data_IF_239389758223
#
_entry.id   IF_239389758223
#
_cell.length_a   1.000
_cell.length_b   1.000
_cell.length_c   1.000
_cell.angle_alpha   90.00
_cell.angle_beta   90.00
_cell.angle_gamma   90.00
#
_symmetry.space_group_name_H-M   'P 1'
#
loop_
_entity.id
_entity.type
_entity.pdbx_description
1 polymer ?
#
# COMPACT_ATOMS: atom_id res chain seq x y z
N UNK A 1 5.59 88.05 -14.68
CA UNK A 1 6.77 86.75 -15.12
C UNK A 1 6.54 85.12 -14.36
N UNK A 2 5.51 84.33 -14.80
CA UNK A 2 5.26 83.22 -14.30
C UNK A 2 5.61 81.97 -15.06
N UNK A 3 6.85 81.16 -14.18
CA UNK A 3 7.36 80.45 -14.47
C UNK A 3 6.70 78.86 -13.81
N UNK A 4 6.55 78.48 -15.19
CA UNK A 4 5.70 77.23 -14.76
C UNK A 4 6.55 75.71 -14.89
N UNK A 5 6.73 75.16 -13.98
CA UNK A 5 7.25 73.84 -13.70
C UNK A 5 6.62 72.60 -14.11
N UNK A 6 7.14 72.31 -15.44
CA UNK A 6 6.42 70.73 -15.70
C UNK A 6 7.29 69.55 -15.21
N UNK A 7 6.89 68.67 -14.12
CA UNK A 7 6.91 67.80 -13.52
C UNK A 7 6.43 66.23 -13.96
N UNK A 8 7.59 65.96 -14.69
CA UNK A 8 7.38 64.53 -15.68
C UNK A 8 7.65 63.17 -14.60
N UNK A 9 6.54 62.75 -13.80
CA UNK A 9 6.63 61.28 -13.53
C UNK A 9 6.86 60.16 -14.44
N UNK A 10 8.19 59.58 -14.28
CA UNK A 10 8.39 58.70 -14.72
C UNK A 10 7.73 57.12 -13.94
N UNK A 11 7.57 56.48 -14.87
CA UNK A 11 6.67 55.20 -13.97
C UNK A 11 7.72 53.78 -14.45
N UNK A 12 8.59 53.57 -13.27
CA UNK A 12 8.74 52.24 -13.70
C UNK A 12 8.34 51.41 -13.85
N UNK A 13 7.98 50.81 -14.54
CA UNK A 13 6.85 49.19 -14.77
C UNK A 13 7.95 48.23 -14.07
N UNK A 14 8.23 48.04 -13.05
CA UNK A 14 9.11 46.16 -12.68
C UNK A 14 8.58 45.32 -13.38
N UNK A 15 8.21 44.73 -14.52
CA UNK A 15 8.40 42.86 -14.70
C UNK A 15 8.74 42.06 -14.20
N UNK A 16 8.46 41.50 -13.34
CA UNK A 16 8.33 40.27 -12.51
C UNK A 16 8.39 39.39 -13.79
N UNK A 17 9.37 39.00 -14.26
CA UNK A 17 9.70 37.90 -15.22
C UNK A 17 9.67 36.54 -13.88
N UNK A 18 8.77 35.67 -14.01
CA UNK A 18 8.48 34.26 -13.48
C UNK A 18 9.03 33.42 -14.25
N UNK A 19 10.37 33.25 -13.92
CA UNK A 19 11.23 31.93 -14.62
C UNK A 19 10.53 30.89 -13.83
N UNK A 20 9.84 29.84 -14.92
CA UNK A 20 8.96 28.84 -14.84
C UNK A 20 10.09 27.61 -14.99
N UNK A 21 10.56 27.31 -13.66
CA UNK A 21 11.98 26.42 -13.41
C UNK A 21 11.01 24.71 -14.57
N UNK A 22 10.83 24.64 -15.29
CA UNK A 22 10.94 22.94 -15.71
C UNK A 22 10.92 22.13 -14.68
N UNK A 23 10.24 21.18 -14.34
CA UNK A 23 10.78 20.08 -13.69
C UNK A 23 11.85 18.84 -14.22
N UNK A 24 13.21 18.93 -13.05
CA UNK A 24 13.89 18.04 -13.91
C UNK A 24 13.11 16.55 -14.27
N UNK A 25 13.84 16.75 -15.66
CA UNK A 25 13.37 15.39 -16.53
C UNK A 25 14.18 14.15 -15.71
N UNK A 26 13.39 13.41 -14.65
CA UNK A 26 14.21 11.93 -14.18
C UNK A 26 15.39 11.15 -15.79
N UNK A 27 16.54 11.55 -15.60
CA UNK A 27 17.38 11.01 -15.92
C UNK A 27 17.17 9.31 -16.00
N UNK A 28 16.75 8.93 -16.70
CA UNK A 28 16.57 7.47 -17.05
C UNK A 28 18.27 7.01 -17.27
N UNK A 29 18.69 6.24 -16.28
CA UNK A 29 20.55 6.04 -16.13
C UNK A 29 20.52 5.04 -17.94
N UNK A 30 21.33 5.50 -18.57
CA UNK A 30 21.91 4.73 -19.79
C UNK A 30 22.52 3.62 -19.44
N UNK A 31 21.31 2.65 -19.10
CA UNK A 31 21.47 1.61 -18.82
C UNK A 31 22.15 0.89 -20.26
N UNK A 32 22.91 -0.37 -20.18
CA UNK A 32 23.29 -1.62 -21.51
C UNK A 32 21.71 -1.41 -22.05
N UNK A 33 21.56 -1.15 -23.42
CA UNK A 33 20.72 -0.98 -24.11
C UNK A 33 19.55 -2.35 -24.19
N UNK A 34 20.14 -3.52 -23.96
CA UNK A 34 19.77 -4.70 -23.99
C UNK A 34 19.71 -5.60 -22.22
N UNK A 35 20.01 -4.38 -21.14
CA UNK A 35 20.31 -5.16 -20.06
C UNK A 35 18.12 -5.68 -19.19
N UNK A 36 18.08 -6.06 -18.91
CA UNK A 36 16.85 -6.22 -18.30
C UNK A 36 16.38 -5.62 -17.11
N UNK A 37 15.80 -4.46 -17.07
CA UNK A 37 15.38 -4.04 -15.40
C UNK A 37 14.20 -4.56 -15.21
N UNK A 38 14.76 -4.58 -13.62
CA UNK A 38 12.77 -5.27 -12.57
C UNK A 38 12.57 -3.87 -11.85
N UNK A 39 11.26 -3.85 -11.62
CA UNK A 39 10.33 -2.60 -10.68
C UNK A 39 9.79 -3.76 -10.16
N UNK A 40 9.48 -3.37 -8.92
CA UNK A 40 8.90 -3.97 -7.51
C UNK A 40 8.12 -2.42 -7.08
N UNK A 41 6.76 -2.87 -6.84
CA UNK A 41 6.55 -2.05 -6.11
C UNK A 41 5.12 -2.93 -5.28
N UNK A 42 4.78 -2.26 -3.92
CA UNK A 42 4.20 -2.94 -2.93
C UNK A 42 3.53 -2.14 -1.99
N UNK A 43 2.40 -2.93 -1.28
CA UNK A 43 2.13 -2.29 0.10
C UNK A 43 2.29 -2.78 0.94
N UNK A 44 2.65 -2.43 2.77
CA UNK A 44 2.90 -3.26 3.47
C UNK A 44 1.51 -2.81 4.71
N UNK A 45 0.32 -2.94 5.26
CA UNK A 45 -1.07 -2.18 5.62
C UNK A 45 -0.88 -2.94 7.32
N UNK A 46 -0.60 -1.81 8.27
CA UNK A 46 -0.74 -2.85 9.93
C UNK A 46 -1.87 -1.75 10.02
N UNK A 47 -2.23 -1.89 11.59
CA UNK A 47 -2.96 -1.12 11.89
C UNK A 47 -2.46 -0.89 13.37
N UNK A 48 -2.25 0.26 14.15
CA UNK A 48 -1.31 0.61 15.57
C UNK A 48 -2.01 0.27 16.46
N UNK A 49 -1.63 -0.42 17.56
CA UNK A 49 -1.92 -0.31 18.63
C UNK A 49 -1.97 1.24 19.44
N UNK A 50 -2.31 0.73 21.09
CA UNK A 50 -2.19 2.45 21.93
C UNK A 50 -0.30 2.68 21.83
N UNK A 51 0.71 1.61 21.77
CA UNK A 51 1.96 1.95 22.01
C UNK A 51 2.47 2.56 20.84
N UNK A 52 1.49 2.01 19.51
CA UNK A 52 2.61 2.50 18.06
C UNK A 52 2.99 1.05 17.70
N UNK A 53 2.88 -0.16 18.25
CA UNK A 53 3.35 -1.62 18.17
C UNK A 53 2.08 -2.19 16.64
N UNK A 54 2.01 -2.64 15.96
CA UNK A 54 1.37 -3.42 15.14
C UNK A 54 0.84 -4.40 16.19
N UNK A 55 -1.07 -4.29 15.18
CA UNK A 55 -2.25 -5.31 16.16
C UNK A 55 -2.10 -6.14 15.47
N UNK A 56 -2.83 -7.64 15.85
CA UNK A 56 -3.62 -8.47 14.70
C UNK A 56 -4.85 -7.71 14.80
N UNK A 57 -4.75 -8.11 13.34
CA UNK A 57 -6.62 -7.58 12.90
C UNK A 57 -6.90 -8.88 11.60
N UNK A 58 -7.70 -8.73 10.96
CA UNK A 58 -8.45 -9.99 10.12
C UNK A 58 -7.96 -9.34 8.43
N UNK A 59 -6.49 -9.26 7.89
CA UNK A 59 -6.60 -8.86 6.58
C UNK A 59 -7.56 -9.15 5.17
N UNK A 60 -8.36 -10.42 5.70
CA UNK A 60 -9.00 -10.66 4.46
C UNK A 60 -10.36 -10.52 4.66
N UNK A 61 -11.16 -9.81 5.50
CA UNK A 61 -12.32 -9.65 5.98
C UNK A 61 -12.41 -7.83 5.21
N UNK A 62 -13.46 -7.99 4.31
CA UNK A 62 -14.35 -7.11 3.23
C UNK A 62 -14.38 -7.33 2.37
N UNK A 63 -14.99 -6.31 1.19
CA UNK A 63 -15.35 -6.84 -0.38
C UNK A 63 -14.34 -7.33 -1.04
N UNK A 64 -14.85 -8.17 -2.27
CA UNK A 64 -13.96 -8.85 -2.63
C UNK A 64 -12.94 -7.48 -3.64
N UNK A 65 -11.77 -7.94 -3.33
CA UNK A 65 -10.72 -7.12 -4.20
C UNK A 65 -10.15 -6.94 -6.08
N UNK A 66 -10.15 -8.39 -6.11
CA UNK A 66 -9.38 -9.11 -7.06
C UNK A 66 -10.17 -9.63 -7.96
N UNK A 67 -10.30 -9.63 -9.50
CA UNK A 67 -10.70 -10.27 -10.25
C UNK A 67 -10.50 -12.09 -10.12
N UNK A 68 -11.10 -12.75 -10.83
CA UNK A 68 -11.87 -14.14 -10.19
C UNK A 68 -10.93 -15.30 -11.20
N UNK A 69 -10.29 -14.43 -11.89
CA UNK A 69 -9.02 -15.49 -12.34
C UNK A 69 -7.88 -15.63 -11.55
N UNK A 70 -7.80 -14.35 -10.84
CA UNK A 70 -6.53 -14.06 -9.79
C UNK A 70 -6.43 -15.76 -8.39
N UNK A 71 -5.61 -16.57 -9.09
CA UNK A 71 -4.93 -18.03 -8.18
C UNK A 71 -5.16 -17.24 -6.72
N UNK A 72 -5.24 -18.43 -6.16
CA UNK A 72 -5.26 -18.54 -4.40
C UNK A 72 -5.02 -19.33 -3.68
N UNK A 73 -4.56 -19.45 -2.46
CA UNK A 73 -4.17 -20.58 -1.40
C UNK A 73 -5.22 -21.14 -1.05
N UNK A 74 -5.78 -22.72 -0.68
CA UNK A 74 -6.84 -22.94 0.07
C UNK A 74 -6.56 -22.82 1.41
N UNK A 75 -7.50 -22.61 1.83
CA UNK A 75 -7.86 -22.70 3.46
C UNK A 75 -8.15 -24.04 3.95
N UNK A 76 -7.09 -24.45 4.78
CA UNK A 76 -7.96 -25.79 5.96
C UNK A 76 -9.05 -24.87 6.77
N UNK A 77 -10.21 -24.98 7.02
CA UNK A 77 -11.36 -24.96 7.93
C UNK A 77 -11.68 -23.63 7.44
N UNK A 78 -12.69 -23.46 8.52
CA UNK A 78 -13.66 -22.20 8.99
C UNK A 78 -13.04 -20.96 9.22
N UNK A 79 -11.61 -20.89 9.58
CA UNK A 79 -11.03 -20.09 9.90
C UNK A 79 -10.39 -18.55 9.29
N UNK A 80 -9.99 -17.21 10.01
CA UNK A 80 -9.53 -16.61 9.54
C UNK A 80 -8.00 -16.18 10.05
N UNK A 81 -7.45 -15.87 8.86
CA UNK A 81 -5.83 -15.51 9.01
C UNK A 81 -5.39 -14.04 9.99
N UNK A 82 -5.39 -14.36 11.15
CA UNK A 82 -4.95 -13.11 12.05
C UNK A 82 -3.97 -12.99 11.43
N UNK A 83 -2.98 -11.54 11.31
CA UNK A 83 -1.77 -11.13 10.75
C UNK A 83 -1.72 -9.96 11.65
N UNK A 84 -0.69 -9.22 11.70
CA UNK A 84 -0.02 -7.96 12.25
C UNK A 84 0.12 -7.35 10.64
N UNK A 85 0.56 -7.68 9.54
CA UNK A 85 0.80 -7.11 8.52
C UNK A 85 -0.07 -7.86 7.24
N UNK A 86 -0.25 -7.00 6.52
CA UNK A 86 -1.49 -7.15 4.97
C UNK A 86 -0.14 -6.99 4.02
N UNK A 87 0.69 -7.69 3.37
CA UNK A 87 1.19 -7.28 1.84
C UNK A 87 0.47 -7.48 0.84
N UNK A 88 0.24 -6.11 0.53
CA UNK A 88 -1.25 -5.86 -0.65
C UNK A 88 -0.34 -5.66 -1.64
N UNK A 89 -0.78 -6.36 -2.79
CA UNK A 89 -0.21 -6.25 -4.07
C UNK A 89 0.82 -5.99 -4.61
N UNK A 90 2.04 -6.57 -4.10
CA UNK A 90 3.42 -6.39 -4.82
C UNK A 90 3.26 -6.94 -6.42
N UNK A 91 3.86 -5.72 -7.12
CA UNK A 91 3.51 -6.60 -8.62
C UNK A 91 5.60 -6.03 -8.98
N UNK A 92 5.54 -7.18 -9.79
CA UNK A 92 6.62 -6.81 -10.78
C UNK A 92 6.44 -6.70 -12.39
N UNK A 93 7.21 -5.62 -12.55
CA UNK A 93 7.59 -5.12 -14.21
C UNK A 93 8.90 -5.59 -14.78
N UNK A 94 9.03 -5.64 -15.82
CA UNK A 94 9.89 -5.99 -16.86
C UNK A 94 10.26 -4.89 -17.93
N UNK A 95 11.34 -4.53 -17.65
CA UNK A 95 11.47 -3.63 -18.67
C UNK A 95 13.06 -3.39 -19.57
N UNK A 96 12.68 -4.31 -20.91
CA UNK A 96 13.93 -4.77 -21.88
C UNK A 96 13.48 -4.45 -23.31
N UNK A 97 14.86 -4.16 -24.20
CA UNK A 97 14.12 -4.14 -25.94
C UNK A 97 13.85 -5.02 -26.07
N UNK A 98 14.48 -6.45 -26.07
CA UNK A 98 14.84 -7.57 -26.17
C UNK A 98 13.61 -8.46 -25.64
N UNK A 99 13.54 -9.76 -26.42
CA UNK A 99 12.65 -11.16 -25.92
C UNK A 99 13.64 -11.55 -24.77
N UNK A 100 13.06 -11.74 -23.54
CA UNK A 100 13.98 -13.03 -22.98
C UNK A 100 13.38 -13.87 -22.28
N UNK A 101 13.49 -14.78 -21.69
CA UNK A 101 13.40 -15.86 -20.72
C UNK A 101 13.94 -16.00 -19.03
N UNK A 102 12.70 -15.59 -18.36
CA UNK A 102 12.98 -14.97 -17.07
C UNK A 102 12.73 -16.00 -16.06
N UNK A 103 13.48 -16.77 -14.76
CA UNK A 103 12.86 -16.96 -13.56
C UNK A 103 12.44 -16.21 -12.56
N UNK A 104 11.52 -16.38 -11.97
CA UNK A 104 11.74 -14.99 -10.53
C UNK A 104 11.31 -16.35 -9.41
N UNK A 105 12.00 -16.22 -7.97
CA UNK A 105 11.21 -16.46 -7.03
C UNK A 105 11.37 -15.03 -5.93
N UNK A 106 10.47 -15.38 -5.04
CA UNK A 106 10.31 -13.94 -4.18
C UNK A 106 10.03 -15.37 -2.36
N UNK A 107 10.76 -15.07 -1.64
CA UNK A 107 10.50 -15.92 -0.37
C UNK A 107 9.95 -14.41 0.48
N UNK A 108 9.02 -15.26 1.67
CA UNK A 108 8.14 -14.26 2.18
C UNK A 108 8.11 -14.51 3.45
N UNK A 109 9.22 -13.85 4.28
CA UNK A 109 9.85 -14.56 5.46
C UNK A 109 8.57 -14.44 6.68
N UNK A 110 8.51 -15.27 7.61
CA UNK A 110 7.22 -14.91 8.79
C UNK A 110 6.61 -14.45 7.90
N UNK A 111 5.42 -14.71 6.57
CA UNK A 111 4.36 -14.33 6.37
C UNK A 111 4.35 -15.98 5.55
N UNK A 112 2.75 -15.67 4.68
CA UNK A 112 2.54 -16.84 3.71
C UNK A 112 1.82 -15.80 2.34
N UNK A 113 1.89 -16.55 0.99
CA UNK A 113 1.73 -16.06 -0.17
C UNK A 113 -0.05 -16.18 0.04
N UNK A 114 -1.06 -15.55 -0.15
CA UNK A 114 -2.22 -15.93 -0.34
C UNK A 114 -3.16 -15.83 -1.94
N UNK A 115 -2.52 -14.89 -2.52
CA UNK A 115 -2.85 -14.61 -3.99
C UNK A 115 -1.87 -14.30 -4.97
N UNK A 116 -1.97 -14.78 -6.14
CA UNK A 116 -1.28 -14.75 -7.58
C UNK A 116 -1.42 -14.56 -8.63
N UNK A 117 -1.15 -14.30 -9.61
CA UNK A 117 -1.46 -14.34 -11.31
C UNK A 117 -0.26 -13.65 -11.48
N UNK A 118 0.45 -14.43 -13.03
CA UNK A 118 -0.18 -15.50 -14.06
C UNK A 118 0.41 -16.65 -12.58
N UNK A 119 -0.31 -17.84 -12.89
CA UNK A 119 -0.41 -19.43 -12.27
C UNK A 119 1.30 -19.59 -11.70
N UNK A 120 1.69 -19.80 -10.68
CA UNK A 120 2.85 -19.79 -10.15
C UNK A 120 3.08 -21.28 -9.23
N UNK A 121 4.48 -21.70 -8.69
CA UNK A 121 4.44 -22.25 -7.66
C UNK A 121 4.67 -21.87 -6.56
N UNK A 122 3.50 -21.99 -5.56
CA UNK A 122 3.19 -21.46 -4.04
C UNK A 122 3.93 -22.32 -3.10
N UNK A 123 4.43 -22.11 -1.67
CA UNK A 123 4.62 -22.97 -0.88
C UNK A 123 4.16 -22.30 0.49
N UNK A 124 3.40 -22.66 1.52
CA UNK A 124 2.52 -23.31 1.33
C UNK A 124 1.30 -23.26 0.41
N UNK A 125 0.83 -24.40 -0.59
CA UNK A 125 -0.71 -24.16 -1.31
C UNK A 125 -2.11 -24.27 0.16
N UNK A 126 -1.68 -24.89 1.17
CA UNK A 126 -2.94 -25.01 2.26
C UNK A 126 -2.66 -24.69 3.44
N UNK A 127 -3.19 -23.24 3.99
CA UNK A 127 -2.70 -23.00 5.04
C UNK A 127 -3.94 -23.40 5.85
N UNK A 128 -3.36 -23.98 6.82
CA UNK A 128 -4.01 -24.21 8.69
C UNK A 128 -3.92 -22.91 9.33
N UNK A 129 -5.16 -22.74 10.28
CA UNK A 129 -5.52 -21.75 11.03
C UNK A 129 -4.41 -21.39 11.83
N UNK A 130 -3.16 -21.74 12.52
CA UNK A 130 -2.25 -21.64 13.43
C UNK A 130 -0.67 -21.42 12.22
N UNK A 131 -0.93 -21.14 10.59
CA UNK A 131 0.52 -21.04 9.86
C UNK A 131 1.19 -20.28 10.29
N UNK A 132 0.77 -18.65 10.76
CA UNK A 132 1.50 -17.88 10.89
C UNK A 132 2.06 -17.84 12.83
N UNK A 133 1.51 -18.64 13.37
CA UNK A 133 2.30 -18.50 14.88
C UNK A 133 3.72 -19.19 14.60
N UNK A 134 4.07 -19.51 13.48
CA UNK A 134 5.26 -20.38 13.58
C UNK A 134 6.67 -18.84 13.32
N UNK A 135 7.50 -19.43 14.52
CA UNK A 135 8.77 -18.34 13.64
C UNK A 135 9.65 -18.52 12.67
N UNK A 136 9.36 -19.51 12.37
CA UNK A 136 10.29 -20.24 11.35
C UNK A 136 9.70 -20.21 9.98
N UNK A 137 8.48 -19.54 9.71
CA UNK A 137 7.41 -19.78 8.63
C UNK A 137 8.33 -18.81 7.26
N UNK A 138 8.33 -19.50 6.38
CA UNK A 138 8.53 -18.57 4.95
C UNK A 138 7.66 -19.18 3.99
N UNK A 139 7.20 -18.06 3.75
CA UNK A 139 6.41 -18.57 2.43
C UNK A 139 7.23 -18.40 0.94
N UNK A 140 7.07 -19.03 0.06
CA UNK A 140 7.97 -18.70 -1.37
C UNK A 140 6.37 -19.12 -2.21
N UNK A 141 7.13 -17.91 -3.60
CA UNK A 141 6.76 -18.18 -4.61
C UNK A 141 7.41 -18.11 -5.72
N UNK A 142 7.47 -18.97 -7.18
CA UNK A 142 8.18 -18.65 -8.29
C UNK A 142 6.99 -19.06 -9.34
N UNK A 143 8.19 -18.34 -10.40
CA UNK A 143 7.23 -18.23 -11.55
C UNK A 143 8.61 -18.35 -12.52
N UNK A 144 8.26 -19.99 -13.26
CA UNK A 144 9.37 -20.19 -14.61
C UNK A 144 9.12 -19.85 -15.67
N UNK A 145 9.95 -19.84 -16.39
CA UNK A 145 9.80 -19.64 -18.26
C UNK A 145 9.18 -18.47 -18.29
N UNK A 146 9.02 -17.55 -17.95
CA UNK A 146 8.52 -16.42 -17.75
C UNK A 146 9.34 -15.80 -18.83
N UNK A 147 8.23 -15.25 -20.69
CA UNK A 147 8.52 -14.60 -21.61
C UNK A 147 8.52 -13.38 -21.55
N UNK A 148 9.34 -12.31 -20.70
CA UNK A 148 9.01 -11.13 -21.17
C UNK A 148 9.13 -10.88 -22.72
N UNK A 149 8.07 -10.12 -23.39
CA UNK A 149 7.92 -9.55 -24.64
C UNK A 149 7.75 -8.33 -25.41
N UNK A 150 8.20 -7.30 -25.29
CA UNK A 150 8.67 -6.17 -25.14
C UNK A 150 7.49 -5.27 -26.24
N UNK A 151 7.76 -6.08 -27.67
CA UNK A 151 6.76 -5.82 -28.29
C UNK A 151 5.85 -7.63 -28.27
N UNK A 152 5.24 -8.23 -27.63
CA UNK A 152 4.28 -8.62 -27.40
C UNK A 152 2.64 -8.29 -27.65
N UNK A 153 2.15 -9.31 -27.77
CA UNK A 153 0.66 -8.49 -27.51
C UNK A 153 0.29 -7.89 -26.06
N UNK A 154 -0.90 -6.71 -26.21
CA UNK A 154 -1.13 -6.31 -25.06
C UNK A 154 -2.55 -6.83 -24.73
N UNK A 155 -3.08 -7.91 -24.93
CA UNK A 155 -4.09 -8.61 -24.42
C UNK A 155 -4.18 -9.54 -23.15
N UNK A 156 -5.05 -8.81 -22.27
CA UNK A 156 -5.06 -9.19 -20.68
C UNK A 156 -6.29 -9.85 -20.32
N UNK A 157 -6.56 -10.60 -19.76
CA UNK A 157 -7.49 -11.21 -18.80
C UNK A 157 -8.46 -10.26 -18.28
N UNK A 158 -9.86 -9.67 -18.47
CA UNK A 158 -10.91 -8.71 -18.02
C UNK A 158 -12.03 -9.14 -17.76
N UNK A 159 -12.61 -9.11 -16.69
CA UNK A 159 -14.05 -9.41 -16.27
C UNK A 159 -15.30 -8.11 -16.68
N UNK A 160 -16.34 -8.49 -16.77
CA UNK A 160 -17.43 -7.36 -17.06
C UNK A 160 -17.39 -6.04 -16.43
N UNK A 161 -16.84 -5.93 -15.16
CA UNK A 161 -16.50 -4.93 -14.54
C UNK A 161 -15.38 -3.93 -14.24
N UNK A 162 -15.16 -2.74 -13.93
CA UNK A 162 -14.25 -2.60 -13.37
C UNK A 162 -13.59 -2.73 -12.00
N UNK A 163 -12.32 -2.54 -11.80
CA UNK A 163 -11.32 -3.31 -10.69
C UNK A 163 -9.77 -2.66 -10.58
N UNK A 164 -10.34 -2.30 -9.38
CA UNK A 164 -8.62 -1.55 -9.40
C UNK A 164 -7.29 -2.28 -9.95
N UNK A 165 -7.64 -3.55 -9.69
CA UNK A 165 -6.36 -4.62 -10.05
C UNK A 165 -5.88 -3.87 -11.58
N UNK A 166 -6.73 -3.39 -12.15
CA UNK A 166 -6.48 -2.91 -13.71
C UNK A 166 -5.98 -2.37 -14.17
N UNK A 167 -5.51 -1.10 -13.27
CA UNK A 167 -4.67 0.37 -12.80
C UNK A 167 -3.11 0.05 -13.06
N UNK A 168 -2.80 -0.89 -12.46
CA UNK A 168 -1.49 -1.34 -12.46
C UNK A 168 -1.03 -1.71 -13.48
N UNK A 169 -1.72 -2.09 -14.57
CA UNK A 169 -1.29 -2.26 -16.32
C UNK A 169 -0.97 -0.92 -16.77
N UNK A 170 -1.29 0.15 -16.63
CA UNK A 170 -1.08 1.43 -16.88
C UNK A 170 0.24 2.08 -16.99
N UNK A 171 1.08 0.84 -17.17
CA UNK A 171 2.74 1.41 -17.15
C UNK A 171 3.33 1.19 -18.74
N UNK A 172 5.18 1.31 -18.80
CA UNK A 172 5.52 1.00 -20.04
C UNK A 172 6.64 -0.46 -20.01
N UNK A 173 5.73 -1.34 -18.73
CA UNK A 173 6.54 -2.77 -18.74
C UNK A 173 6.35 -3.66 -20.14
N UNK A 174 7.25 -4.44 -20.56
CA UNK A 174 6.90 -5.43 -21.38
C UNK A 174 5.51 -6.28 -20.97
N UNK A 175 4.90 -7.03 -21.88
CA UNK A 175 3.59 -8.30 -21.47
C UNK A 175 4.90 -9.43 -21.03
N UNK A 176 4.11 -10.13 -20.16
CA UNK A 176 4.92 -11.52 -19.62
C UNK A 176 3.85 -12.46 -19.86
N UNK A 177 4.22 -13.68 -20.58
CA UNK A 177 3.41 -14.63 -20.82
C UNK A 177 4.15 -16.06 -19.83
N UNK A 178 3.21 -17.04 -18.78
CA UNK A 178 3.46 -17.43 -18.32
C UNK A 178 2.44 -18.63 -18.70
N UNK A 179 3.63 -20.08 -19.57
CA UNK A 179 2.21 -20.77 -19.67
C UNK A 179 1.40 -20.31 -20.56
N UNK A 180 0.54 -20.53 -20.64
CA UNK A 180 -0.57 -19.69 -21.48
C UNK A 180 -1.45 -18.27 -21.05
N UNK A 181 -1.19 -18.18 -19.84
CA UNK A 181 -1.60 -16.60 -19.34
C UNK A 181 -0.55 -15.72 -19.40
N UNK A 182 -0.68 -14.59 -19.65
CA UNK A 182 -0.70 -13.02 -20.20
C UNK A 182 -0.80 -11.64 -19.02
N UNK A 183 -0.21 -11.00 -18.58
CA UNK A 183 -0.11 -10.10 -18.07
C UNK A 183 1.46 -8.35 -18.36
N UNK A 184 0.11 -7.93 -18.05
CA UNK A 184 1.95 -6.79 -17.56
C UNK A 184 2.07 -6.90 -16.34
N UNK A 185 2.47 -7.70 -15.77
CA UNK A 185 2.90 -7.91 -14.51
C UNK A 185 2.93 -9.14 -13.62
N UNK A 186 3.72 -9.59 -12.46
CA UNK A 186 3.69 -10.49 -11.81
C UNK A 186 3.30 -10.07 -10.56
N UNK A 187 2.05 -10.72 -10.25
CA UNK A 187 1.07 -10.23 -8.85
C UNK A 187 1.41 -11.08 -8.39
N UNK A 188 1.20 -10.61 -6.83
CA UNK A 188 1.09 -11.41 -5.72
C UNK A 188 0.67 -10.49 -4.62
N UNK A 189 0.18 -11.73 -3.82
CA UNK A 189 -0.14 -10.86 -2.42
C UNK A 189 0.02 -11.79 -1.01
N UNK A 190 0.30 -11.48 0.10
CA UNK A 190 -0.04 -12.20 1.28
C UNK A 190 -0.06 -11.51 2.69
N UNK A 191 0.00 -11.90 3.70
CA UNK A 191 -0.12 -11.91 5.27
C UNK A 191 1.15 -12.28 6.21
N UNK A 192 1.79 -11.62 7.30
CA UNK A 192 2.51 -11.91 7.56
C UNK A 192 2.62 -11.33 9.24
N UNK A 193 3.83 -11.77 9.85
CA UNK A 193 3.69 -11.45 11.26
C UNK A 193 5.28 -10.93 11.65
N UNK A 194 5.94 -10.12 10.91
CA UNK A 194 7.16 -9.52 10.68
C UNK A 194 7.29 -7.94 11.08
N UNK A 195 8.76 -7.81 11.63
CA UNK A 195 8.82 -6.16 12.11
C UNK A 195 8.61 -5.40 11.20
N UNK A 196 7.66 -4.29 11.37
CA UNK A 196 7.59 -3.06 10.85
C UNK A 196 9.29 -1.72 11.25
N UNK A 197 9.73 -1.33 9.81
CA UNK A 197 10.54 -0.37 10.09
C UNK A 197 9.91 0.97 10.78
N UNK A 198 8.75 0.92 11.12
CA UNK A 198 8.40 2.76 11.75
C UNK A 198 7.04 2.02 12.90
N UNK A 199 7.20 2.44 13.70
CA UNK A 199 5.80 2.77 14.35
C UNK A 199 5.56 4.32 14.77
N UNK A 200 3.87 4.05 14.70
CA UNK A 200 2.88 5.28 14.89
C UNK A 200 1.60 5.16 15.57
N UNK A 201 1.51 6.36 16.76
CA UNK A 201 0.93 6.36 17.49
C UNK A 201 0.26 7.58 17.73
N UNK A 202 -1.27 8.41 18.30
CA UNK A 202 -1.68 9.30 18.53
C UNK A 202 -1.32 9.43 20.09
N UNK A 203 -0.44 10.72 20.26
CA UNK A 203 -0.56 10.90 21.84
C UNK A 203 -1.25 11.62 22.04
N UNK A 204 -1.56 12.23 23.75
CA UNK A 204 -2.70 12.63 24.12
C UNK A 204 -3.40 13.76 23.67
N UNK A 205 -2.18 14.89 22.97
CA UNK A 205 -2.29 16.16 22.65
C UNK A 205 -3.47 15.86 20.73
N UNK A 206 -3.22 14.41 20.17
CA UNK A 206 -3.44 14.23 19.13
C UNK A 206 -2.88 14.53 18.12
N UNK A 207 -1.53 15.06 18.55
CA UNK A 207 -0.47 14.45 17.78
C UNK A 207 0.25 13.61 16.79
N UNK A 208 0.31 12.81 16.39
CA UNK A 208 1.11 11.48 15.44
C UNK A 208 2.75 11.41 15.57
N UNK A 209 2.83 11.17 17.17
CA UNK A 209 4.23 10.08 16.83
C UNK A 209 4.81 9.25 15.82
N UNK A 210 5.69 9.42 15.06
CA UNK A 210 5.93 8.47 14.38
C UNK A 210 7.87 8.18 14.83
N UNK A 211 7.89 6.66 14.83
CA UNK A 211 9.21 6.57 15.43
C UNK A 211 9.93 5.27 14.43
N UNK A 212 11.47 5.64 13.83
CA UNK A 212 11.75 4.30 13.57
C UNK A 212 11.88 3.18 14.89
N UNK A 213 11.42 2.24 14.33
CA UNK A 213 11.09 0.64 15.12
C UNK A 213 12.73 -0.31 14.98
N UNK A 214 13.56 0.28 13.63
CA UNK A 214 15.42 0.02 13.81
C UNK A 214 15.63 0.59 13.28
N UNK A 215 17.33 0.45 13.13
CA UNK A 215 18.40 1.36 12.64
C UNK A 215 18.08 2.04 11.70
N UNK A 216 17.14 1.41 10.58
CA UNK A 216 17.02 1.74 9.20
C UNK A 216 16.28 2.94 9.26
N UNK A 217 17.02 3.65 8.22
CA UNK A 217 16.97 5.34 7.64
C UNK A 217 15.51 5.54 7.44
N UNK A 218 14.26 6.13 7.86
CA UNK A 218 13.35 6.65 6.87
C UNK A 218 13.39 7.40 6.14
N UNK A 219 13.16 7.60 4.85
CA UNK A 219 13.61 9.09 4.09
C UNK A 219 12.38 9.81 3.85
N UNK A 220 11.38 9.21 3.75
CA UNK A 220 9.59 10.55 3.38
C UNK A 220 8.61 9.46 4.44
N UNK A 221 7.85 10.28 5.23
CA UNK A 221 6.87 9.70 5.47
C UNK A 221 5.82 11.00 5.61
N UNK A 222 4.28 10.67 5.19
CA UNK A 222 2.97 11.68 5.44
C UNK A 222 1.99 11.22 6.30
N UNK A 223 1.68 11.65 6.61
CA UNK A 223 0.67 12.05 7.94
C UNK A 223 -0.49 12.85 6.91
N UNK A 224 -1.58 11.50 7.36
CA UNK A 224 -3.38 11.72 6.23
C UNK A 224 -4.24 11.83 6.87
N UNK A 225 -5.36 12.59 6.86
CA UNK A 225 -6.76 12.69 7.46
C UNK A 225 -7.64 11.93 6.28
N UNK A 226 -8.70 11.90 6.17
CA UNK A 226 -9.68 11.76 5.68
C UNK A 226 -10.66 11.82 6.87
N UNK A 227 -11.39 13.21 7.03
CA UNK A 227 -12.77 13.34 7.68
C UNK A 227 -14.19 13.44 7.17
N UNK A 228 -14.78 12.79 7.07
CA UNK A 228 -16.12 13.36 6.16
C UNK A 228 -15.94 13.63 5.08
N UNK A 229 -15.20 12.78 4.23
CA UNK A 229 -15.00 13.72 3.05
C UNK A 229 -13.65 14.92 2.95
N UNK A 230 -13.31 15.40 4.36
CA UNK A 230 -12.47 16.56 4.42
C UNK A 230 -10.96 16.06 4.05
N UNK A 231 -10.14 16.09 3.16
CA UNK A 231 -8.84 15.52 3.36
C UNK A 231 -7.88 16.26 3.64
N UNK A 232 -6.81 16.12 4.06
CA UNK A 232 -5.62 16.91 4.53
C UNK A 232 -4.77 16.03 4.68
N UNK A 233 -3.56 16.43 4.81
CA UNK A 233 -1.79 15.51 4.90
C UNK A 233 -0.87 17.07 5.01
N UNK A 234 0.23 16.17 5.66
CA UNK A 234 1.31 16.58 5.65
C UNK A 234 2.12 15.53 5.40
N UNK A 235 3.49 15.82 4.64
CA UNK A 235 5.17 15.07 4.63
C UNK A 235 6.07 15.48 5.38
N UNK A 236 6.61 14.56 5.60
CA UNK A 236 7.93 14.89 6.46
C UNK A 236 9.29 14.10 6.48
N UNK A 237 10.85 14.43 6.87
CA UNK A 237 11.61 13.46 6.38
C UNK A 237 11.65 13.40 7.48
N UNK A 238 12.27 11.77 8.28
CA UNK A 238 12.52 11.85 9.55
C UNK A 238 13.80 11.66 9.67
N UNK A 239 14.68 11.38 9.22
CA UNK A 239 16.20 11.50 9.07
C UNK A 239 16.97 10.58 9.80
N UNK A 240 16.18 9.17 9.95
CA UNK A 240 16.72 8.25 11.30
C UNK A 240 15.99 8.65 12.61
N UNK A 241 15.32 9.79 12.66
CA UNK A 241 14.99 10.32 13.93
C UNK A 241 13.49 10.04 14.24
N UNK A 242 12.97 10.28 15.52
CA UNK A 242 11.31 10.33 15.72
C UNK A 242 10.46 11.48 15.46
N UNK A 243 10.05 11.45 14.76
CA UNK A 243 8.79 12.83 14.44
C UNK A 243 7.77 12.64 15.09
N UNK A 244 7.16 14.35 15.31
CA UNK A 244 6.14 14.34 16.25
C UNK A 244 5.11 15.20 14.70
N UNK A 245 4.02 14.89 14.12
CA UNK A 245 3.19 15.44 13.13
C UNK A 245 1.57 15.72 13.44
N UNK A 246 1.58 17.14 12.61
CA UNK A 246 0.11 17.56 13.67
C UNK A 246 -0.79 17.49 12.07
N UNK A 247 -1.92 17.01 12.44
CA UNK A 247 -2.94 16.87 11.08
C UNK A 247 -3.10 18.43 10.70
N UNK A 248 -3.01 19.39 9.59
CA UNK A 248 -3.31 20.01 8.86
C UNK A 248 -4.64 20.89 9.58
N UNK A 249 -4.62 22.25 9.94
CA UNK A 249 -6.18 22.57 9.78
C UNK A 249 -6.46 22.87 8.58
N UNK A 250 -6.18 23.28 7.08
CA UNK A 250 -6.23 23.73 6.39
C UNK A 250 -6.73 22.31 5.45
N UNK A 251 -7.65 22.19 4.62
CA UNK A 251 -8.14 21.02 3.85
C UNK A 251 -7.22 21.00 2.42
N UNK A 252 -6.78 20.25 1.87
CA UNK A 252 -5.90 19.92 0.89
C UNK A 252 -7.33 19.11 -0.17
N UNK A 253 -6.48 18.95 -1.55
CA UNK A 253 -7.33 18.56 -2.50
C UNK A 253 -6.54 17.12 -2.76
N UNK A 254 -7.91 16.11 -3.30
CA UNK A 254 -7.09 14.95 -3.37
C UNK A 254 -6.09 14.95 -4.35
N UNK A 255 -6.22 15.57 -5.28
CA UNK A 255 -4.88 15.76 -6.42
C UNK A 255 -3.85 15.88 -5.71
N UNK A 256 -3.77 17.18 -5.00
CA UNK A 256 -2.29 17.09 -4.24
C UNK A 256 -1.67 16.29 -3.29
N UNK A 257 -2.54 15.18 -3.02
CA UNK A 257 -2.32 14.49 -2.36
C UNK A 257 -1.54 13.21 -3.09
N UNK A 258 -2.61 12.90 -4.12
CA UNK A 258 -2.21 12.18 -4.81
C UNK A 258 -0.51 12.49 -5.93
N UNK A 259 -0.44 13.74 -5.84
CA UNK A 259 0.62 14.01 -6.68
C UNK A 259 1.59 14.06 -5.84
N UNK A 260 1.56 14.41 -4.65
CA UNK A 260 2.55 14.08 -3.38
C UNK A 260 3.36 12.91 -3.03
N UNK A 261 1.80 12.00 -3.26
CA UNK A 261 2.77 10.18 -3.11
C UNK A 261 3.88 9.76 -4.59
N UNK A 262 2.97 10.47 -5.58
CA UNK A 262 3.72 10.24 -6.80
C UNK A 262 4.93 10.43 -6.61
N UNK A 263 5.54 11.98 -6.43
CA UNK A 263 6.22 12.51 -6.38
C UNK A 263 7.63 11.90 -5.03
N UNK A 264 6.59 11.18 -4.41
CA UNK A 264 7.86 10.65 -3.57
C UNK A 264 8.15 8.78 -4.28
N UNK A 265 7.22 8.37 -4.21
CA UNK A 265 7.26 7.24 -5.14
C UNK A 265 8.55 7.03 -6.50
N UNK A 266 8.37 8.15 -6.93
CA UNK A 266 9.37 8.62 -8.20
C UNK A 266 10.30 8.71 -7.79
N UNK A 267 10.63 9.73 -6.66
CA UNK A 267 12.19 10.25 -6.12
C UNK A 267 12.62 8.62 -5.41
N UNK A 268 12.17 7.69 -5.12
CA UNK A 268 12.68 6.32 -4.17
C UNK A 268 12.75 5.14 -5.45
N UNK A 269 12.95 5.49 -7.29
CA UNK A 269 13.57 4.94 -8.26
C UNK A 269 11.83 4.57 -9.01
N UNK A 270 10.60 4.60 -8.71
CA UNK A 270 9.49 4.27 -9.64
C UNK A 270 9.79 5.50 -10.73
N UNK A 271 9.10 4.82 -12.17
CA UNK A 271 8.95 5.43 -13.58
C UNK A 271 7.79 6.38 -12.90
N UNK A 272 7.33 7.37 -13.59
CA UNK A 272 6.20 8.24 -13.34
C UNK A 272 5.08 7.70 -13.86
N UNK A 273 4.78 6.85 -15.20
CA UNK A 273 4.06 6.14 -15.25
C UNK A 273 3.21 5.21 -13.93
N UNK A 274 4.38 4.22 -13.16
CA UNK A 274 4.35 3.02 -12.22
C UNK A 274 3.64 4.02 -10.65
N UNK A 275 4.10 4.91 -10.67
CA UNK A 275 4.02 6.16 -9.86
C UNK A 275 2.18 5.89 -9.68
N UNK A 276 1.88 6.75 -11.03
CA UNK A 276 0.38 7.10 -10.95
C UNK A 276 -0.44 5.76 -10.93
N UNK A 277 -0.01 5.00 -11.91
CA UNK A 277 -0.65 3.22 -11.71
C UNK A 277 -0.88 2.78 -10.17
N UNK A 278 0.43 2.84 -9.24
CA UNK A 278 0.26 2.24 -8.15
C UNK A 278 -0.72 3.34 -7.60
N UNK A 279 -0.82 4.64 -7.81
CA UNK A 279 -1.49 5.78 -6.64
C UNK A 279 -3.03 5.37 -7.07
N UNK A 280 -3.70 4.96 -8.69
CA UNK A 280 -4.61 4.55 -9.17
C UNK A 280 -5.16 3.66 -8.43
N UNK A 281 -4.27 2.68 -8.27
CA UNK A 281 -4.50 1.41 -8.24
C UNK A 281 -5.40 1.30 -6.32
N UNK A 282 -5.05 2.19 -5.95
CA UNK A 282 -4.90 2.56 -4.14
C UNK A 282 -5.85 3.48 -3.98
N UNK A 283 -6.28 4.24 -4.94
CA UNK A 283 -7.21 5.62 -5.03
C UNK A 283 -8.34 4.98 -3.80
N UNK A 284 -8.86 4.04 -3.88
CA UNK A 284 -10.35 3.65 -3.18
C UNK A 284 -9.98 3.66 -1.80
N UNK A 285 -8.76 2.74 -1.27
CA UNK A 285 -8.39 2.45 0.22
C UNK A 285 -7.66 3.01 0.76
N UNK A 286 -6.64 3.55 0.01
CA UNK A 286 -5.69 4.17 0.85
C UNK A 286 -6.13 5.79 1.08
N UNK A 287 -7.54 6.27 0.32
CA UNK A 287 -7.92 7.75 0.90
C UNK A 287 -9.26 7.79 1.43
N UNK A 288 -9.67 6.44 1.88
CA UNK A 288 -10.39 6.11 2.72
C UNK A 288 -10.97 6.89 3.78
N UNK A 289 -11.92 7.04 4.54
CA UNK A 289 -12.36 7.92 5.74
C UNK A 289 -11.41 7.25 6.91
N UNK A 290 -10.45 7.88 7.70
CA UNK A 290 -9.49 7.61 9.19
C UNK A 290 -8.19 8.13 8.54
N UNK A 291 -7.40 8.15 9.45
CA UNK A 291 -6.24 8.76 10.22
C UNK A 291 -4.95 7.73 9.55
N UNK A 292 -3.93 8.17 9.12
CA UNK A 292 -2.96 7.21 9.03
C UNK A 292 -1.73 7.35 8.32
N UNK A 293 -0.56 6.62 8.51
CA UNK A 293 0.76 7.64 8.28
C UNK A 293 0.98 6.47 6.72
N UNK A 294 1.75 6.96 6.00
CA UNK A 294 2.11 6.60 4.74
C UNK A 294 3.95 7.05 4.82
N UNK A 295 4.78 6.12 4.63
CA UNK A 295 6.17 6.19 4.82
C UNK A 295 6.85 4.98 3.35
N UNK A 296 8.17 5.37 3.11
CA UNK A 296 8.50 4.58 2.20
C UNK A 296 9.45 3.83 2.99
N UNK A 297 9.01 2.57 2.75
CA UNK A 297 9.90 1.52 3.58
C UNK A 297 11.28 1.41 3.01
N UNK A 298 12.03 1.10 3.66
CA UNK A 298 13.92 1.11 3.63
C UNK A 298 14.18 0.00 2.77
N UNK A 299 14.34 -0.35 1.45
CA UNK A 299 15.33 -1.35 0.52
C UNK A 299 15.52 -2.43 1.04
N UNK A 300 16.91 -2.48 2.36
CA UNK A 300 17.36 -3.26 3.42
C UNK A 300 15.87 -4.18 4.00
N UNK A 301 14.79 -3.26 4.97
CA UNK A 301 13.63 -3.82 5.13
C UNK A 301 13.16 -4.58 4.06
N UNK A 302 12.94 -4.21 3.29
CA UNK A 302 12.03 -5.17 1.97
C UNK A 302 12.71 -6.58 1.68
N UNK A 303 13.92 -5.97 1.16
CA UNK A 303 15.28 -7.42 0.85
C UNK A 303 14.82 -8.31 1.93
N UNK A 304 14.66 -8.14 3.45
CA UNK A 304 15.20 -8.67 4.30
C UNK A 304 14.03 -10.07 4.77
N UNK A 305 12.40 -8.69 4.66
CA UNK A 305 11.09 -9.85 4.72
C UNK A 305 11.04 -11.00 2.87
N UNK A 306 11.31 -9.94 2.03
CA UNK A 306 10.86 -10.41 0.79
C UNK A 306 12.24 -10.89 -0.33
N UNK A 307 12.80 -11.34 0.07
CA UNK A 307 14.31 -11.65 -0.69
C UNK A 307 13.68 -11.75 -2.15
N UNK A 308 13.84 -11.53 -3.30
CA UNK A 308 13.95 -11.58 -4.35
C UNK A 308 15.07 -12.30 -5.34
N UNK A 309 14.97 -13.26 -5.65
CA UNK A 309 15.61 -14.05 -7.02
C UNK A 309 15.32 -13.50 -8.33
N UNK A 310 16.02 -13.39 -9.30
CA UNK A 310 15.96 -13.13 -10.65
C UNK A 310 17.14 -13.56 -11.33
N UNK A 311 16.45 -14.92 -12.70
CA UNK A 311 17.71 -15.39 -13.39
C UNK A 311 16.80 -15.22 -14.77
N UNK A 312 17.68 -14.65 -15.69
CA UNK A 312 19.25 -14.34 -15.84
C UNK A 312 18.96 -13.12 -14.62
N UNK A 313 20.28 -12.75 -13.73
CA UNK A 313 20.88 -11.37 -13.39
C UNK A 313 19.97 -10.08 -13.97
N UNK A 314 19.12 -9.24 -13.40
CA UNK A 314 18.72 -8.35 -14.22
C UNK A 314 20.00 -6.91 -13.90
N UNK A 315 20.18 -6.01 -14.76
CA UNK A 315 21.16 -4.88 -14.82
C UNK A 315 20.71 -4.35 -13.89
N UNK A 316 19.69 -3.98 -13.55
CA UNK A 316 19.23 -2.99 -12.13
C UNK A 316 18.06 -3.45 -11.84
N UNK A 317 17.81 -3.12 -10.26
CA UNK A 317 16.02 -4.09 -9.49
C UNK A 317 16.10 -2.43 -8.90
N UNK A 318 14.81 -2.15 -8.86
CA UNK A 318 14.46 -0.93 -8.14
C UNK A 318 12.66 -1.77 -7.17
N UNK A 319 12.97 -1.88 -6.39
CA UNK A 319 12.10 -2.02 -5.15
C UNK A 319 11.41 -1.05 -4.25
N UNK A 320 10.29 -0.41 -4.96
CA UNK A 320 9.61 0.23 -4.13
C UNK A 320 8.48 -0.17 -3.15
N UNK A 321 8.28 0.18 -1.93
CA UNK A 321 7.37 -0.27 -0.72
C UNK A 321 6.48 0.95 -0.03
N UNK A 322 5.48 1.07 0.10
CA UNK A 322 4.53 1.82 1.06
C UNK A 322 3.93 1.27 2.30
N UNK A 323 4.75 1.77 3.19
CA UNK A 323 4.27 1.50 4.52
C UNK A 323 2.96 2.20 5.06
N UNK A 324 1.67 1.56 5.06
CA UNK A 324 0.78 2.33 5.64
C UNK A 324 0.30 1.55 6.70
N UNK A 325 0.02 2.59 7.83
CA UNK A 325 -0.27 2.10 8.87
C UNK A 325 -1.58 2.92 9.88
N UNK A 326 -2.64 2.73 9.88
CA UNK A 326 -3.63 2.91 10.22
C UNK A 326 -4.00 3.19 11.76
N UNK A 327 -4.10 4.35 12.15
CA UNK A 327 -4.22 4.89 13.41
C UNK A 327 -5.73 5.01 13.89
N UNK A 328 -5.91 3.99 14.63
CA UNK A 328 -7.50 4.31 15.22
C UNK A 328 -7.34 5.49 16.64
N UNK A 329 -8.67 6.23 15.77
CA UNK A 329 -8.40 7.77 16.98
C UNK A 329 -9.93 7.35 17.91
N UNK A 330 -9.87 8.51 18.81
CA UNK A 330 -10.65 7.90 19.78
C UNK A 330 -11.99 8.13 19.48
N UNK A 331 -12.42 9.06 17.95
CA UNK A 331 -13.54 9.47 17.23
C UNK A 331 -14.19 7.68 16.60
N UNK A 332 -13.11 7.02 16.17
CA UNK A 332 -13.47 6.15 15.58
C UNK A 332 -14.13 4.86 16.73
N UNK A 333 -13.41 4.99 17.93
CA UNK A 333 -14.17 3.97 18.73
C UNK A 333 -15.31 4.20 19.40
N UNK A 334 -15.81 5.62 19.66
CA UNK A 334 -16.73 6.21 19.83
C UNK A 334 -18.17 6.10 18.89
N UNK A 335 -17.77 6.11 17.48
CA UNK A 335 -18.22 6.21 16.10
C UNK A 335 -19.08 4.16 16.00
N UNK A 336 -17.88 3.44 16.18
CA UNK A 336 -18.09 1.77 16.56
C UNK A 336 -18.98 1.41 17.51
N UNK A 337 -18.87 2.35 18.80
CA UNK A 337 -19.21 1.72 20.31
C UNK A 337 -20.68 1.66 19.95
N UNK A 338 -20.55 3.10 19.19
CA UNK A 338 -22.33 3.43 19.22
C UNK A 338 -22.81 2.48 18.35
N UNK A 339 -22.37 2.04 17.14
CA UNK A 339 -23.20 1.50 16.36
C UNK A 339 -23.48 0.18 16.81
N UNK A 340 -22.32 -0.50 17.09
CA UNK A 340 -22.58 -1.91 18.09
C UNK A 340 -23.70 -1.46 18.93
N UNK A 341 -23.76 -1.27 19.78
CA UNK A 341 -25.00 -0.80 20.87
C UNK A 341 -26.17 -0.55 19.99
N UNK A 342 -26.53 -0.05 19.03
CA UNK A 342 -27.37 0.47 17.97
C UNK A 342 -27.99 -0.97 17.03
N UNK A 343 -27.08 -1.56 16.66
CA UNK A 343 -26.56 -2.47 15.55
C UNK A 343 -26.62 -1.69 14.56
N UNK A 344 -26.18 -0.49 14.17
CA UNK A 344 -26.09 0.38 13.30
C UNK A 344 -25.39 -0.59 11.90
N UNK A 345 -25.67 -0.97 10.66
CA UNK A 345 -24.63 -1.27 10.03
C UNK A 345 -23.51 -0.16 9.55
N UNK A 346 -23.75 0.93 9.06
CA UNK A 346 -23.06 1.41 8.14
C UNK A 346 -21.95 1.98 8.66
N UNK A 347 -21.30 2.25 9.94
CA UNK A 347 -20.39 2.56 10.56
C UNK A 347 -19.43 1.11 10.16
N UNK A 348 -20.19 0.38 11.04
CA UNK A 348 -19.36 -1.17 10.90
C UNK A 348 -18.78 -1.51 9.36
N UNK A 349 -19.63 -0.91 8.06
CA UNK A 349 -19.12 -1.37 6.91
C UNK A 349 -18.13 -0.46 6.57
N UNK A 350 -18.38 0.67 7.30
CA UNK A 350 -17.39 1.92 6.70
C UNK A 350 -16.08 1.64 7.35
N UNK A 351 -15.88 1.40 8.45
CA UNK A 351 -14.20 0.45 8.93
C UNK A 351 -13.99 -0.82 8.90
N UNK A 352 -14.81 -1.46 8.34
CA UNK A 352 -15.09 -2.95 8.02
C UNK A 352 -13.53 -3.69 8.28
N UNK A 353 -12.91 -4.25 7.34
CA UNK A 353 -11.49 -5.16 8.00
C UNK A 353 -10.51 -4.61 9.35
N UNK A 354 -11.00 -3.27 9.85
CA UNK A 354 -10.00 -2.41 10.86
C UNK A 354 -10.97 -2.70 12.27
N UNK A 355 -12.28 -3.61 11.97
CA UNK A 355 -13.40 -3.64 13.17
C UNK A 355 -12.55 -4.17 14.24
N UNK A 356 -12.20 -5.21 14.13
CA UNK A 356 -11.39 -5.95 15.37
C UNK A 356 -10.73 -5.30 15.97
N UNK A 357 -9.27 -4.57 15.64
CA UNK A 357 -8.74 -3.48 16.75
C UNK A 357 -9.32 -2.37 17.10
N UNK A 358 -10.65 -1.95 16.67
CA UNK A 358 -10.86 -1.00 17.00
C UNK A 358 -12.08 -1.52 17.92
N UNK A 359 -12.78 -2.63 17.88
CA UNK A 359 -13.40 -2.94 19.15
C UNK A 359 -12.46 -3.41 20.17
N UNK A 360 -11.29 -4.03 19.93
CA UNK A 360 -10.50 -4.22 20.88
C UNK A 360 -10.12 -3.05 21.94
N UNK A 361 -9.63 -1.82 21.27
CA UNK A 361 -9.58 -0.72 21.69
C UNK A 361 -11.07 -0.05 22.58
N UNK A 362 -12.19 -0.33 22.18
CA UNK A 362 -13.79 0.03 22.26
C UNK A 362 -13.65 -1.14 23.92
N UNK A 363 -13.04 -2.04 24.16
CA UNK A 363 -13.45 -2.68 25.41
C UNK A 363 -12.10 -2.85 26.63
N UNK A 364 -10.86 -1.82 26.10
CA UNK A 364 -10.19 -1.84 26.43
C UNK A 364 -8.81 -3.13 26.79
N UNK A 365 -9.10 -3.55 25.75
CA UNK A 365 -7.40 -4.87 25.44
C UNK A 365 -7.47 -4.88 24.67
N UNK A 366 -6.19 -5.89 24.95
CA UNK A 366 -5.21 -6.07 23.23
C UNK A 366 -5.53 -7.71 22.86
N UNK A 367 -6.07 -8.36 23.50
CA UNK A 367 -6.59 -9.61 23.14
C UNK A 367 -7.71 -9.68 23.63
N UNK A 368 -8.78 -10.21 22.69
CA UNK A 368 -10.39 -10.67 22.98
C UNK A 368 -10.78 -11.46 24.04
N UNK A 369 -11.27 -11.02 25.23
CA UNK A 369 -11.68 -11.89 26.22
C UNK A 369 -12.42 -12.98 25.37
N UNK A 370 -12.32 -13.92 26.09
CA UNK A 370 -13.79 -15.17 25.79
C UNK A 370 -14.87 -15.07 26.55
N UNK A 371 -15.87 -14.19 26.49
CA UNK A 371 -17.17 -13.16 26.82
C UNK A 371 -17.87 -13.65 25.68
N UNK A 372 -19.39 -14.08 26.26
CA UNK A 372 -20.47 -14.27 25.19
C UNK A 372 -20.51 -12.88 24.46
N UNK A 373 -20.48 -11.89 25.45
CA UNK A 373 -20.69 -10.07 25.03
C UNK A 373 -19.90 -10.00 23.79
N UNK A 374 -18.81 -10.21 24.16
CA UNK A 374 -17.64 -10.13 22.74
C UNK A 374 -18.17 -10.70 21.59
N UNK A 375 -18.02 -12.33 21.95
CA UNK A 375 -18.26 -12.85 20.73
C UNK A 375 -19.97 -12.37 19.67
N UNK A 376 -20.63 -12.04 20.75
CA UNK A 376 -22.00 -11.45 19.98
C UNK A 376 -21.87 -10.34 19.25
N UNK A 377 -20.71 -9.44 19.89
CA UNK A 377 -20.55 -8.23 18.97
C UNK A 377 -19.48 -9.11 17.71
N UNK A 378 -18.52 -9.17 17.77
CA UNK A 378 -17.80 -9.77 16.68
C UNK A 378 -18.36 -10.49 15.94
N UNK A 379 -19.53 -10.98 16.37
CA UNK A 379 -20.39 -12.04 15.48
C UNK A 379 -21.06 -11.28 14.55
N UNK A 380 -22.12 -9.99 14.96
CA UNK A 380 -22.45 -9.00 14.55
C UNK A 380 -21.18 -8.21 13.40
N UNK A 381 -20.22 -7.83 13.82
CA UNK A 381 -19.53 -7.41 12.87
C UNK A 381 -19.11 -7.77 11.84
N UNK A 382 -18.48 -9.01 11.88
CA UNK A 382 -18.42 -9.87 10.91
C UNK A 382 -19.45 -10.11 9.56
N UNK A 383 -20.46 -10.63 10.04
CA UNK A 383 -21.37 -11.42 9.35
C UNK A 383 -21.92 -9.68 8.86
N UNK A 384 -21.45 -8.75 9.09
CA UNK A 384 -21.68 -7.26 8.43
C UNK A 384 -21.12 -6.99 7.34
N UNK A 385 -19.56 -7.51 7.52
CA UNK A 385 -18.71 -7.37 6.68
C UNK A 385 -18.27 -8.34 5.76
N UNK A 386 -18.60 -9.47 6.07
CA UNK A 386 -18.53 -10.64 5.09
C UNK A 386 -18.92 -10.39 3.29
N UNK A 387 -18.12 -10.72 3.15
CA UNK A 387 -18.57 -10.84 1.38
C UNK A 387 -19.82 -11.94 1.21
N UNK A 388 -21.34 -11.45 0.39
CA UNK A 388 -21.71 -11.57 0.18
C UNK A 388 -21.67 -13.23 -0.41
N UNK A 389 -21.68 -14.16 -0.75
CA UNK A 389 -21.29 -15.52 -1.05
C UNK A 389 -21.48 -15.66 -2.86
N UNK A 390 -21.69 -14.06 -3.33
CA UNK A 390 -21.10 -14.37 -4.86
C UNK A 390 -20.14 -14.42 -5.19
N UNK A 391 -19.49 -16.15 -5.71
CA UNK A 391 -18.53 -16.84 -5.74
C UNK A 391 -18.07 -16.44 -7.17
N UNK A 392 -17.29 -16.28 -7.53
CA UNK A 392 -16.27 -16.81 -8.91
C UNK A 392 -17.21 -18.22 -9.36
N UNK A 393 -18.14 -18.07 -10.43
CA UNK A 393 -18.42 -19.06 -10.96
C UNK A 393 -17.17 -19.57 -11.70
#
# INVERSE_FOLDING_TARGET
>A
MRHRVFSVVILLACGLVVSAVAPPSAVVPATDPDGLVVHEWGTFTSVAGSDGTPVEWVPQIGPRELPCFIERVTFDGKGWLPATVRMETPVLYFYSSVDRDVDVRVRFRQGVITEWYPRAEVTPRALGPYVLKSPILEGTIAWKQIKVQPRGEETYPVEGHSNHYYAARETDAAPVVVGNQREKFLFYRGVGNFALPVAARIADDGRVGVTPASNQSVADVMLFENRNGTVTFTAAQPNGHALTMSVPAAASSREAVYAALEAMLIKHGLYAREAAAMVETWHDSWFEEGLRVFYIVPRAAIDDVLPLDVSPAPASVARVFVGRIELITPAMVEEVGAALRNRDRAPILKYGRFLRPIVARLNGITAPPDSAEWNGQMQFAFSTVAPSAGGCR
#
